data_IF_434373199758
#
_entry.id   IF_434373199758
#
_cell.length_a   1.000
_cell.length_b   1.000
_cell.length_c   1.000
_cell.angle_alpha   90.00
_cell.angle_beta   90.00
_cell.angle_gamma   90.00
#
_symmetry.space_group_name_H-M   'P 1'
#
loop_
_entity.id
_entity.type
_entity.pdbx_description
1 polymer ?
#
# COMPACT_ATOMS: atom_id res chain seq x y z
N UNK A 1 -11.07 12.34 1.01
CA UNK A 1 -10.34 11.49 1.28
C UNK A 1 -10.66 9.99 0.54
N UNK A 2 -9.69 9.93 -0.54
CA UNK A 2 -9.44 8.58 -1.61
C UNK A 2 -9.92 7.24 -0.66
N UNK A 3 -10.18 6.21 -1.27
CA UNK A 3 -10.80 4.98 -0.12
C UNK A 3 -10.50 4.25 -1.27
N UNK A 4 -9.90 3.06 -0.72
CA UNK A 4 -9.48 1.73 -1.60
C UNK A 4 -10.54 0.66 -1.25
N UNK A 5 -11.11 1.11 -0.55
CA UNK A 5 -12.21 -0.34 -0.62
C UNK A 5 -13.27 -0.11 -1.69
N UNK A 6 -12.52 -0.67 -2.72
CA UNK A 6 -13.14 -1.05 -4.66
C UNK A 6 -14.81 -1.17 -4.15
N UNK A 7 -14.76 0.17 -4.91
CA UNK A 7 -16.29 0.12 -5.97
C UNK A 7 -17.55 -0.26 -5.86
N UNK A 8 -18.11 -0.41 -4.49
CA UNK A 8 -19.31 -0.53 -4.03
C UNK A 8 -19.93 0.74 -3.51
N UNK A 9 -19.36 1.69 -3.47
CA UNK A 9 -20.54 2.81 -2.85
C UNK A 9 -19.96 3.52 -3.37
N UNK A 10 -20.74 4.55 -4.50
CA UNK A 10 -20.34 5.56 -5.12
C UNK A 10 -20.43 6.91 -4.46
N UNK A 11 -19.36 7.95 -5.05
CA UNK A 11 -18.92 9.23 -4.26
C UNK A 11 -18.20 9.07 -3.57
N UNK A 12 -17.77 10.10 -2.51
CA UNK A 12 -17.18 10.38 -1.51
C UNK A 12 -17.40 10.14 -0.39
N UNK A 13 -16.95 9.40 1.36
CA UNK A 13 -17.36 9.57 2.34
C UNK A 13 -17.25 11.23 2.84
N UNK A 14 -18.27 11.15 3.87
CA UNK A 14 -18.31 12.31 4.14
C UNK A 14 -17.04 12.45 5.11
N UNK A 15 -16.46 13.61 6.06
CA UNK A 15 -15.67 13.69 6.90
C UNK A 15 -15.52 12.67 7.99
N UNK A 16 -16.60 12.75 8.44
CA UNK A 16 -17.40 12.05 9.58
C UNK A 16 -16.98 10.80 9.37
N UNK A 17 -17.21 9.62 8.64
CA UNK A 17 -16.96 8.61 8.03
C UNK A 17 -15.55 8.11 7.83
N UNK A 18 -14.77 9.15 7.19
CA UNK A 18 -13.20 8.64 6.98
C UNK A 18 -12.73 9.53 8.14
N UNK A 19 -12.69 10.29 8.72
CA UNK A 19 -12.14 10.00 10.00
C UNK A 19 -12.32 8.88 10.93
N UNK A 20 -13.46 8.77 11.03
CA UNK A 20 -14.14 7.59 12.12
C UNK A 20 -13.17 6.30 11.42
N UNK A 21 -12.66 5.65 10.15
CA UNK A 21 -12.63 4.45 9.61
C UNK A 21 -10.57 4.82 9.77
N UNK A 22 -10.05 6.00 9.52
CA UNK A 22 -9.09 5.91 9.20
C UNK A 22 -8.16 5.69 10.37
N UNK A 23 -6.62 4.87 10.03
CA UNK A 23 -6.01 4.41 11.12
C UNK A 23 -4.25 5.08 10.71
N UNK A 24 -4.39 6.47 10.04
CA UNK A 24 -3.64 7.08 9.56
C UNK A 24 -2.50 7.59 10.51
N UNK A 25 -2.95 7.65 11.83
CA UNK A 25 -2.73 9.00 12.92
C UNK A 25 -1.56 7.41 13.81
N UNK A 26 -1.45 6.13 13.68
CA UNK A 26 -0.73 5.05 14.04
C UNK A 26 -0.22 4.16 13.40
N UNK A 27 -0.36 4.33 12.06
CA UNK A 27 0.32 2.71 10.88
C UNK A 27 1.77 3.37 10.50
N UNK A 28 2.23 5.01 11.38
CA UNK A 28 3.84 5.04 11.12
C UNK A 28 4.53 4.12 11.17
N UNK A 29 4.01 3.11 12.73
CA UNK A 29 4.54 2.28 13.25
C UNK A 29 4.94 0.93 12.73
N UNK A 30 3.88 0.64 11.49
CA UNK A 30 4.16 -0.81 10.81
C UNK A 30 4.40 -0.70 9.19
N UNK A 31 5.28 0.40 9.03
CA UNK A 31 5.23 0.76 7.41
C UNK A 31 6.13 -0.26 6.61
N UNK A 32 7.66 -0.16 7.61
CA UNK A 32 8.48 -1.57 7.36
C UNK A 32 7.84 -3.07 7.36
N UNK A 33 7.27 -3.00 8.40
CA UNK A 33 6.03 -4.38 8.38
C UNK A 33 5.47 -4.67 7.16
N UNK A 34 4.66 -3.84 6.51
CA UNK A 34 3.90 -3.94 5.77
C UNK A 34 4.36 -3.98 4.12
N UNK A 35 5.78 -3.71 3.93
CA UNK A 35 6.46 -3.57 3.02
C UNK A 35 7.19 -4.59 3.05
N UNK A 36 7.84 -5.82 4.67
CA UNK A 36 7.61 -7.09 4.22
C UNK A 36 6.77 -8.14 3.88
N UNK A 37 5.96 -8.13 4.39
CA UNK A 37 4.63 -8.60 4.39
C UNK A 37 4.03 -8.90 2.52
N UNK A 38 4.24 -7.42 2.23
CA UNK A 38 4.33 -7.22 0.63
C UNK A 38 5.29 -8.16 0.11
N UNK A 39 6.41 -8.20 0.49
CA UNK A 39 7.57 -9.09 -0.56
C UNK A 39 7.27 -10.24 -0.24
N UNK A 40 6.57 -11.16 0.97
CA UNK A 40 6.52 -12.51 1.02
C UNK A 40 5.06 -12.68 0.28
N UNK A 41 4.19 -11.68 -0.05
CA UNK A 41 3.06 -12.20 -0.73
C UNK A 41 3.37 -12.24 -2.55
N UNK A 42 4.62 -11.22 -2.83
CA UNK A 42 5.51 -11.44 -4.39
C UNK A 42 5.49 -12.76 -4.52
N UNK A 43 6.09 -13.45 -3.15
CA UNK A 43 6.96 -14.36 -3.40
C UNK A 43 5.87 -15.96 -4.09
N UNK A 44 4.71 -15.27 -2.69
CA UNK A 44 3.90 -16.49 -2.93
C UNK A 44 3.05 -16.27 -4.40
N UNK A 45 3.05 -14.93 -4.72
CA UNK A 45 2.03 -15.16 -6.60
C UNK A 45 3.32 -15.61 -7.67
N UNK A 46 4.75 -14.88 -7.21
CA UNK A 46 5.54 -16.24 -7.97
C UNK A 46 5.78 -17.05 -8.06
N UNK A 47 5.62 -17.87 -6.88
CA UNK A 47 5.63 -18.99 -7.02
C UNK A 47 3.83 -19.78 -7.67
N UNK A 48 2.71 -18.96 -7.54
CA UNK A 48 1.68 -19.66 -8.00
C UNK A 48 1.63 -19.71 -9.80
N UNK A 49 3.04 -18.55 -10.00
CA UNK A 49 3.00 -18.22 -11.54
C UNK A 49 1.88 -17.13 -12.14
N UNK A 50 1.36 -16.31 -11.09
CA UNK A 50 0.90 -15.17 -11.48
C UNK A 50 1.21 -14.03 -11.82
N UNK A 51 2.53 -14.22 -11.49
CA UNK A 51 3.91 -12.85 -11.99
C UNK A 51 4.84 -13.99 -12.49
N UNK A 52 5.51 -13.01 -13.15
CA UNK A 52 6.75 -13.40 -14.12
C UNK A 52 7.81 -13.01 -13.11
N UNK A 53 9.28 -13.54 -13.40
CA UNK A 53 10.75 -13.15 -12.45
C UNK A 53 10.65 -11.76 -12.75
N UNK A 54 10.61 -11.29 -14.24
CA UNK A 54 11.01 -10.01 -14.02
C UNK A 54 9.98 -9.33 -13.46
N UNK A 55 8.64 -8.71 -13.72
CA UNK A 55 8.08 -8.46 -12.52
C UNK A 55 7.93 -8.31 -11.03
N UNK A 56 8.75 -9.75 -10.55
CA UNK A 56 9.04 -9.82 -9.18
C UNK A 56 9.83 -9.12 -8.70
N UNK A 57 11.20 -9.38 -9.76
CA UNK A 57 12.36 -8.75 -9.25
C UNK A 57 12.26 -6.90 -9.07
N UNK A 58 11.05 -6.77 -10.34
CA UNK A 58 10.89 -4.90 -10.33
C UNK A 58 10.01 -4.60 -9.16
N UNK A 59 9.11 -5.44 -8.69
CA UNK A 59 8.39 -4.88 -7.49
C UNK A 59 9.09 -5.03 -6.31
N UNK A 60 10.08 -6.22 -6.01
CA UNK A 60 10.84 -6.80 -4.75
C UNK A 60 11.69 -5.31 -4.78
N UNK A 61 12.23 -5.02 -5.72
CA UNK A 61 13.23 -3.79 -5.98
C UNK A 61 12.60 -3.05 -5.45
N UNK A 62 11.59 -2.56 -5.69
CA UNK A 62 10.79 -1.22 -5.63
C UNK A 62 10.49 -0.92 -3.98
N UNK A 63 9.99 -2.29 -3.34
CA UNK A 63 10.00 -2.69 -1.68
C UNK A 63 10.81 -2.34 -1.32
N UNK A 64 11.91 -3.07 -1.75
CA UNK A 64 13.39 -3.19 -0.84
C UNK A 64 13.54 -1.42 -0.55
N UNK A 65 13.39 -0.46 -1.68
CA UNK A 65 13.67 0.62 -1.82
C UNK A 65 12.76 1.96 -0.97
N UNK A 66 12.00 1.21 -0.75
CA UNK A 66 10.86 1.82 0.53
C UNK A 66 10.95 1.71 1.90
N UNK A 67 12.25 0.76 2.14
CA UNK A 67 12.21 0.16 3.90
C UNK A 67 12.93 1.48 4.53
N UNK A 68 12.47 1.82 5.53
CA UNK A 68 12.49 2.95 6.49
C UNK A 68 12.37 4.31 5.93
N UNK A 69 11.89 4.91 4.74
CA UNK A 69 11.02 6.00 4.31
C UNK A 69 9.90 6.44 4.13
N UNK A 70 9.13 5.53 4.68
CA UNK A 70 7.61 5.40 4.83
C UNK A 70 7.30 6.09 6.31
N UNK A 71 6.88 7.06 6.59
CA UNK A 71 7.16 7.76 8.06
C UNK A 71 5.87 8.43 8.11
N UNK A 72 4.87 8.79 7.04
CA UNK A 72 3.71 9.27 7.59
C UNK A 72 2.31 9.00 6.23
N UNK A 73 1.28 9.15 6.95
CA UNK A 73 0.49 8.54 6.03
C UNK A 73 -0.39 10.70 6.01
N UNK A 74 -0.42 10.30 4.25
CA UNK A 74 -0.85 11.72 4.20
C UNK A 74 -2.56 12.37 4.16
N UNK A 75 -2.80 13.13 4.35
CA UNK A 75 -3.99 13.93 5.01
C UNK A 75 -5.60 12.93 4.00
N UNK A 76 -4.75 13.14 2.56
CA UNK A 76 -6.19 12.86 1.71
C UNK A 76 -5.93 10.72 1.77
N UNK A 77 -5.41 10.69 2.56
CA UNK A 77 -4.92 9.17 2.41
C UNK A 77 -6.03 8.45 3.62
N UNK A 78 -6.31 7.05 3.55
CA UNK A 78 -7.19 6.29 5.00
C UNK A 78 -6.08 5.99 5.54
N UNK A 79 -4.78 4.92 5.39
CA UNK A 79 -3.86 4.12 5.77
C UNK A 79 -2.41 4.33 5.03
N UNK A 80 -1.60 3.32 6.11
CA UNK A 80 -0.49 3.31 5.60
C UNK A 80 -0.09 2.23 3.85
N UNK A 81 -1.05 1.69 4.13
CA UNK A 81 -0.94 0.21 2.92
C UNK A 81 -1.52 1.32 1.79
N UNK A 82 -2.45 2.28 1.36
CA UNK A 82 -2.17 3.13 0.87
C UNK A 82 -1.22 4.13 -0.20
N UNK A 83 -0.36 4.23 1.13
CA UNK A 83 1.27 5.21 0.94
C UNK A 83 1.49 4.42 -0.14
N UNK A 84 2.03 3.12 0.28
CA UNK A 84 2.90 1.97 -0.19
C UNK A 84 2.58 1.33 -1.40
N UNK A 85 1.12 1.60 -1.62
CA UNK A 85 0.74 0.92 -3.29
C UNK A 85 0.47 2.31 -3.63
N UNK A 86 0.72 3.13 -3.42
CA UNK A 86 0.59 4.14 -4.94
C UNK A 86 1.91 4.36 -5.33
N UNK A 87 2.47 4.38 -4.03
CA UNK A 87 4.06 4.66 -4.74
C UNK A 87 5.00 3.56 -5.00
N UNK A 88 4.11 2.46 -5.04
CA UNK A 88 4.93 1.46 -5.78
C UNK A 88 4.48 1.11 -7.07
N UNK A 89 2.78 1.61 -7.02
CA UNK A 89 2.73 1.66 -8.68
C UNK A 89 3.35 3.02 -9.56
N UNK A 90 3.36 4.35 -8.92
CA UNK A 90 4.18 4.95 -9.43
C UNK A 90 5.40 4.25 -9.90
N UNK A 91 6.32 3.76 -8.96
CA UNK A 91 7.45 3.27 -9.27
C UNK A 91 7.76 2.16 -10.50
N UNK A 92 6.74 1.07 -10.50
CA UNK A 92 6.53 0.08 -11.82
C UNK A 92 5.25 -0.24 -12.36
N UNK A 93 4.54 0.46 -12.30
CA UNK A 93 3.05 0.63 -13.29
C UNK A 93 1.92 0.71 -12.52
#
# INVERSE_FOLDING_TARGET
MKITRGGRLSGDLTGDVARLTSSSAHDHYIADDVIEINQAHLLALLKAGLVTNAEAKAIASALSGMLGKVSSVPPDMEDIHMVIEEELIRRVG
#
